data_IF_622456951669
#
_entry.id   IF_622456951669
#
_cell.length_a   1.000
_cell.length_b   1.000
_cell.length_c   1.000
_cell.angle_alpha   90.00
_cell.angle_beta   90.00
_cell.angle_gamma   90.00
#
_symmetry.space_group_name_H-M   'P 1'
#
loop_
_entity.id
_entity.type
_entity.pdbx_description
1 polymer ?
#
# COMPACT_ATOMS: atom_id res chain seq x y z
N UNK A 1 4.34 1.15 -5.19
CA UNK A 1 3.33 1.35 -4.73
C UNK A 1 2.78 2.53 -3.84
N UNK A 2 1.47 2.46 -4.09
CA UNK A 2 0.87 4.10 -2.75
C UNK A 2 -0.44 3.14 -2.77
N UNK A 3 -0.55 2.86 -1.78
CA UNK A 3 -2.06 2.16 -1.65
C UNK A 3 -2.95 3.49 -0.65
N UNK A 4 -4.19 3.89 -1.07
CA UNK A 4 -5.29 4.88 -0.63
C UNK A 4 -6.83 3.91 -0.88
N UNK A 5 -7.43 4.86 0.05
CA UNK A 5 -9.09 4.17 0.16
C UNK A 5 -8.63 3.10 0.76
N UNK A 6 -9.61 2.02 0.69
CA UNK A 6 -9.85 0.44 0.72
C UNK A 6 -8.64 -0.54 0.54
N UNK A 7 -7.59 0.25 -0.30
CA UNK A 7 -6.19 -0.15 -0.58
C UNK A 7 -5.26 -0.06 0.33
N UNK A 8 -5.40 0.27 1.19
CA UNK A 8 -4.78 0.85 2.42
C UNK A 8 -4.83 -0.30 3.45
N UNK A 9 -6.06 -0.75 3.71
CA UNK A 9 -6.13 -2.28 4.40
C UNK A 9 -5.59 -3.37 3.89
N UNK A 10 -4.55 -3.53 3.41
CA UNK A 10 -3.81 -4.57 2.44
C UNK A 10 -3.73 -5.78 3.74
N UNK A 11 -3.07 -5.20 4.86
CA UNK A 11 -2.71 -5.94 5.78
C UNK A 11 -4.17 -7.02 6.80
N UNK A 12 -5.15 -6.74 6.57
CA UNK A 12 -6.34 -6.82 7.02
C UNK A 12 -7.16 -7.84 6.23
N UNK A 13 -6.72 -7.74 4.65
CA UNK A 13 -7.44 -8.71 3.50
C UNK A 13 -6.64 -10.21 4.19
N UNK A 14 -7.43 -11.31 4.25
CA UNK A 14 -7.57 -12.80 4.35
C UNK A 14 -6.96 -13.28 2.91
N UNK A 15 -5.75 -14.14 3.13
CA UNK A 15 -5.80 -14.87 1.85
C UNK A 15 -6.86 -16.06 2.13
N UNK A 16 -7.33 -16.47 0.34
CA UNK A 16 -8.19 -17.20 -0.29
C UNK A 16 -7.65 -18.66 -0.80
N UNK A 17 -7.99 -19.22 -0.79
CA UNK A 17 -7.87 -20.69 -1.90
C UNK A 17 -6.98 -20.16 -3.23
N UNK A 18 -7.68 -19.26 -4.00
CA UNK A 18 -6.80 -19.10 -5.11
C UNK A 18 -5.95 -17.85 -4.75
N UNK A 19 -5.77 -16.94 -4.27
CA UNK A 19 -5.02 -15.43 -4.11
C UNK A 19 -4.43 -15.64 -2.55
N UNK A 20 -3.21 -15.77 -2.65
CA UNK A 20 -2.18 -15.79 -1.80
C UNK A 20 -1.84 -14.51 -1.61
N UNK A 21 -2.19 -13.30 -1.05
CA UNK A 21 -1.71 -11.84 -1.24
C UNK A 21 -0.95 -11.48 -0.30
N UNK A 22 -0.91 -12.07 0.79
CA UNK A 22 0.49 -11.99 1.81
C UNK A 22 1.69 -12.52 1.13
N UNK A 23 1.81 -13.78 0.40
CA UNK A 23 2.59 -14.04 -0.46
C UNK A 23 3.22 -13.09 -1.16
N UNK A 24 2.31 -12.38 -2.47
CA UNK A 24 2.82 -11.64 -2.82
C UNK A 24 3.15 -10.28 -2.40
N UNK A 25 2.96 -9.53 -1.43
CA UNK A 25 3.29 -8.41 -0.79
C UNK A 25 4.96 -8.79 -0.28
N UNK A 26 5.21 -10.05 0.10
CA UNK A 26 6.43 -10.70 0.73
C UNK A 26 7.18 -10.73 -0.57
N UNK A 27 6.82 -11.35 -1.57
CA UNK A 27 7.89 -11.32 -2.89
C UNK A 27 8.13 -10.08 -3.46
N UNK A 28 7.20 -9.20 -3.51
CA UNK A 28 7.47 -7.98 -3.72
C UNK A 28 8.40 -6.91 -3.15
N UNK A 29 8.16 -6.84 -1.57
CA UNK A 29 9.40 -6.27 -0.85
C UNK A 29 10.75 -6.96 -1.05
N UNK A 30 10.88 -8.44 -1.11
CA UNK A 30 12.20 -9.26 -1.51
C UNK A 30 12.90 -9.01 -3.10
N UNK A 31 11.78 -8.20 -3.77
CA UNK A 31 12.23 -7.56 -5.24
C UNK A 31 12.51 -6.25 -4.95
N UNK A 32 12.83 -5.50 -3.98
CA UNK A 32 13.15 -4.32 -3.72
C UNK A 32 12.23 -2.95 -3.83
N UNK A 33 10.67 -3.86 -4.21
CA UNK A 33 9.48 -2.97 -4.61
C UNK A 33 9.12 -2.24 -2.93
N UNK A 34 8.80 -1.22 -2.95
CA UNK A 34 8.20 0.04 -2.11
C UNK A 34 6.86 0.17 -2.33
N UNK A 35 6.16 -0.09 -0.90
CA UNK A 35 5.23 -0.17 -0.39
C UNK A 35 4.40 0.73 0.66
N UNK A 36 3.92 2.00 0.08
CA UNK A 36 3.13 3.24 0.79
C UNK A 36 1.64 2.83 1.16
N UNK A 37 1.54 3.24 2.61
CA UNK A 37 -0.19 3.44 2.67
C UNK A 37 -0.37 4.75 3.48
N UNK A 38 -1.64 5.45 2.58
CA UNK A 38 -1.86 6.68 3.50
C UNK A 38 -2.12 6.78 4.98
N UNK A 39 -1.76 7.46 5.07
CA UNK A 39 -1.75 7.51 6.82
C UNK A 39 -3.16 7.82 7.30
N UNK A 40 -3.67 8.94 6.73
CA UNK A 40 -5.06 9.53 6.69
C UNK A 40 -6.30 8.30 6.23
N UNK A 41 -6.01 7.41 5.38
CA UNK A 41 -7.14 6.51 5.06
C UNK A 41 -6.68 5.27 6.17
N UNK A 42 -5.62 5.48 6.89
CA UNK A 42 -5.74 4.46 7.94
C UNK A 42 -6.19 4.95 9.21
N UNK A 43 -6.07 5.88 9.83
CA UNK A 43 -6.61 6.98 10.42
C UNK A 43 -7.79 7.08 10.85
N UNK A 44 -8.63 7.44 9.80
CA UNK A 44 -9.94 7.22 9.39
C UNK A 44 -11.08 6.09 9.89
N UNK A 45 -9.95 4.65 10.11
CA UNK A 45 -10.37 3.69 9.95
C UNK A 45 -10.28 2.97 11.30
N UNK A 46 -9.48 3.53 12.33
CA UNK A 46 -8.68 3.41 13.32
C UNK A 46 -7.90 2.27 13.06
N UNK A 47 -7.19 1.91 12.10
CA UNK A 47 -6.10 1.08 11.77
C UNK A 47 -4.75 1.71 11.63
N UNK A 48 -4.33 3.17 12.39
CA UNK A 48 -3.10 3.50 13.04
C UNK A 48 -2.26 2.87 13.14
N UNK A 49 -1.84 1.63 13.82
CA UNK A 49 -0.91 0.84 13.95
C UNK A 49 -0.57 -0.39 13.30
N UNK A 50 -1.35 -0.34 12.26
CA UNK A 50 -1.42 -1.73 11.19
C UNK A 50 0.22 -2.04 10.44
N UNK A 51 0.86 -2.77 11.10
CA UNK A 51 2.07 -2.43 11.45
C UNK A 51 3.33 -3.20 10.19
N UNK A 52 2.76 -3.08 8.85
CA UNK A 52 3.20 -3.96 7.94
C UNK A 52 3.58 -3.34 6.76
N UNK A 53 2.82 -1.91 6.36
CA UNK A 53 3.13 -0.85 5.34
C UNK A 53 3.71 0.26 5.93
N UNK A 54 4.89 1.05 5.40
CA UNK A 54 5.05 2.55 5.65
C UNK A 54 4.13 3.01 5.65
N UNK A 55 4.02 4.18 6.60
CA UNK A 55 2.91 5.24 6.19
C UNK A 55 3.39 6.17 5.75
N UNK A 56 2.45 6.57 4.81
CA UNK A 56 3.29 8.18 4.19
C UNK A 56 1.90 8.94 4.03
N UNK A 57 2.51 10.04 3.23
CA UNK A 57 1.77 11.57 3.26
C UNK A 57 1.17 11.84 1.53
N UNK A 58 0.40 12.67 1.75
CA UNK A 58 0.16 13.23 -0.12
C UNK A 58 0.75 13.54 -0.32
N UNK A 59 1.97 14.22 0.07
CA UNK A 59 3.48 14.63 -0.48
C UNK A 59 4.18 14.00 -0.88
N UNK A 60 4.06 12.45 -0.46
CA UNK A 60 5.26 11.26 -1.18
C UNK A 60 4.69 10.97 -2.18
N UNK A 61 3.13 11.03 -1.92
CA UNK A 61 2.43 10.63 -3.27
C UNK A 61 2.77 11.31 -4.68
N UNK A 62 2.54 12.73 -4.49
CA UNK A 62 2.75 13.49 -5.52
C UNK A 62 4.23 13.57 -6.13
N UNK A 63 5.56 13.51 -4.81
CA UNK A 63 6.70 13.51 -5.69
C UNK A 63 6.88 12.43 -6.12
N UNK A 64 6.44 10.57 -5.65
CA UNK A 64 6.33 9.32 -6.45
C UNK A 64 5.96 9.85 -8.10
N UNK A 65 4.45 10.48 -8.72
CA UNK A 65 4.19 11.03 -9.70
C UNK A 65 5.15 11.72 -10.28
N UNK A 66 5.65 12.81 -9.21
CA UNK A 66 6.33 14.11 -10.27
C UNK A 66 8.15 13.02 -10.68
N UNK A 67 7.86 12.34 -9.87
CA UNK A 67 9.56 11.04 -10.58
C UNK A 67 9.20 10.57 -11.00
N UNK A 68 7.92 10.03 -11.91
CA UNK A 68 7.96 8.51 -12.53
C UNK A 68 7.21 8.55 -13.83
N UNK A 69 7.85 7.97 -14.52
CA UNK A 69 7.79 8.29 -16.34
C UNK A 69 6.33 7.82 -16.79
N UNK A 70 5.75 6.80 -15.74
CA UNK A 70 4.27 6.93 -15.65
C UNK A 70 3.93 6.19 -14.96
N UNK A 71 2.69 7.08 -14.49
CA UNK A 71 1.52 6.10 -13.48
C UNK A 71 0.27 5.17 -13.78
N UNK A 72 0.48 4.12 -13.19
CA UNK A 72 -1.08 3.41 -13.19
C UNK A 72 -2.36 3.47 -12.22
N UNK A 73 -3.43 3.67 -12.38
CA UNK A 73 -4.26 3.78 -11.28
C UNK A 73 -5.15 3.01 -11.31
N UNK A 74 -4.88 1.52 -10.15
CA UNK A 74 -6.07 0.85 -10.01
C UNK A 74 -7.00 1.04 -9.38
N UNK A 75 -8.90 1.31 -9.25
CA UNK A 75 -9.44 1.24 -8.46
C UNK A 75 -10.57 0.50 -8.17
#
# INVERSE_FOLDING_TARGET
IFLMSEGAELDTIADTEHFDISKKVAEYKELKGDLYACGTCLEIRGKKEAGVCPISTMTDLLKMVEESDKVLVFG
#
